data_IF_206499267726
#
_entry.id   IF_206499267726
#
_cell.length_a   1.000
_cell.length_b   1.000
_cell.length_c   1.000
_cell.angle_alpha   90.00
_cell.angle_beta   90.00
_cell.angle_gamma   90.00
#
_symmetry.space_group_name_H-M   'P 1'
#
loop_
_entity.id
_entity.type
_entity.pdbx_description
1 polymer ?
#
# COMPACT_ATOMS: atom_id res chain seq x y z
N UNK A 1 1.42 6.26 -17.93
CA UNK A 1 0.67 7.43 -16.67
C UNK A 1 -1.00 6.64 -16.94
N UNK A 2 -1.66 7.42 -16.10
CA UNK A 2 -3.12 7.07 -16.43
C UNK A 2 -3.86 6.93 -15.16
N UNK A 3 -3.48 7.06 -13.62
CA UNK A 3 -4.36 6.91 -12.65
C UNK A 3 -3.84 7.74 -11.65
N UNK A 4 -3.13 9.12 -11.99
CA UNK A 4 -3.25 10.48 -11.16
C UNK A 4 -3.90 11.01 -10.23
N UNK A 5 -5.24 10.70 -10.69
CA UNK A 5 -6.24 11.59 -10.12
C UNK A 5 -6.66 10.28 -8.89
N UNK A 6 -6.53 8.88 -9.12
CA UNK A 6 -6.98 7.69 -7.74
C UNK A 6 -5.62 7.93 -6.86
N UNK A 7 -4.05 8.10 -7.82
CA UNK A 7 -2.94 7.86 -6.91
C UNK A 7 -3.24 9.17 -5.97
N UNK A 8 -3.63 10.31 -6.64
CA UNK A 8 -4.12 11.51 -5.46
C UNK A 8 -4.61 11.02 -4.26
N UNK A 9 -6.11 10.54 -4.52
CA UNK A 9 -6.65 9.85 -3.74
C UNK A 9 -6.69 9.39 -2.94
N UNK A 10 -5.65 8.48 -2.90
CA UNK A 10 -5.18 7.51 -1.67
C UNK A 10 -3.88 8.29 -1.42
N UNK A 11 -3.47 9.40 -2.00
CA UNK A 11 -2.15 10.37 -1.20
C UNK A 11 -1.19 9.40 -1.55
N UNK A 12 -0.47 8.76 -2.53
CA UNK A 12 0.47 8.21 -3.57
C UNK A 12 1.66 9.28 -4.19
N UNK A 13 2.16 9.92 -3.37
CA UNK A 13 2.83 10.50 -3.91
C UNK A 13 4.32 10.18 -4.01
N UNK A 14 5.07 9.09 -3.75
CA UNK A 14 6.29 8.73 -3.69
C UNK A 14 6.01 7.23 -4.70
N UNK A 15 7.17 6.76 -5.73
CA UNK A 15 7.12 5.08 -5.80
C UNK A 15 8.85 4.85 -5.58
N UNK A 16 8.19 3.49 -5.30
CA UNK A 16 7.02 2.46 -5.40
C UNK A 16 6.43 2.71 -4.01
N UNK A 17 5.19 2.42 -3.84
CA UNK A 17 4.22 2.63 -2.72
C UNK A 17 3.02 0.84 -2.98
N UNK A 18 3.36 0.53 -1.94
CA UNK A 18 1.90 -0.34 -1.58
C UNK A 18 1.27 -0.26 -1.02
N UNK A 19 -0.35 -0.04 -1.04
CA UNK A 19 -1.29 0.28 -0.12
C UNK A 19 -2.10 -1.13 -0.10
N UNK A 20 -2.59 -1.06 1.29
CA UNK A 20 -3.05 -2.09 2.00
C UNK A 20 -4.90 -1.87 1.79
N UNK A 21 -5.49 -2.53 1.36
CA UNK A 21 -7.27 -2.44 1.81
C UNK A 21 -7.39 -3.61 2.17
N UNK A 22 -8.53 -3.63 3.67
CA UNK A 22 -9.08 -4.67 4.02
C UNK A 22 -10.65 -4.07 3.95
N UNK A 23 -11.76 -5.43 4.08
CA UNK A 23 -13.10 -4.79 3.72
C UNK A 23 -13.60 -3.67 3.05
N UNK A 24 -12.47 -3.30 1.83
CA UNK A 24 -12.73 -2.14 0.74
C UNK A 24 -11.81 -0.84 1.74
N UNK A 25 -11.47 -1.07 2.71
CA UNK A 25 -11.19 0.48 3.46
C UNK A 25 -9.20 0.42 3.32
N UNK A 26 -9.05 1.58 3.10
CA UNK A 26 -7.36 1.42 3.39
C UNK A 26 -7.36 1.55 4.59
N UNK A 27 -6.18 0.53 4.90
CA UNK A 27 -5.93 0.71 6.06
C UNK A 27 -4.68 0.73 6.77
N UNK A 28 -3.79 0.32 5.49
CA UNK A 28 -2.43 0.63 5.75
C UNK A 28 -1.20 0.78 4.34
N UNK A 29 -0.30 1.58 4.14
CA UNK A 29 0.84 1.57 3.41
C UNK A 29 2.39 1.65 3.70
N UNK A 30 3.24 0.88 2.81
CA UNK A 30 4.39 0.80 2.76
C UNK A 30 4.96 1.32 1.09
N UNK A 31 6.00 2.72 2.10
CA UNK A 31 6.33 3.35 1.06
C UNK A 31 7.68 3.26 0.90
N UNK A 32 8.33 3.41 -0.61
CA UNK A 32 9.65 2.46 -1.36
C UNK A 32 10.12 1.09 -1.31
N UNK A 33 11.09 0.54 -1.46
CA UNK A 33 11.33 -0.86 -1.89
C UNK A 33 11.50 -1.56 -0.77
N UNK A 34 10.55 -2.29 -0.22
CA UNK A 34 10.81 -3.30 0.65
C UNK A 34 11.01 -4.92 0.05
N UNK A 35 11.80 -5.92 1.13
CA UNK A 35 12.20 -7.22 1.27
C UNK A 35 10.63 -7.70 1.07
N UNK A 36 10.44 -9.02 0.54
CA UNK A 36 9.69 -9.55 0.15
C UNK A 36 8.92 -10.14 1.72
N UNK A 37 10.03 -10.46 3.02
CA UNK A 37 9.72 -11.17 4.71
C UNK A 37 8.93 -9.87 4.64
N UNK A 38 9.12 -8.18 4.65
CA UNK A 38 8.73 -7.32 5.26
C UNK A 38 7.38 -7.20 4.32
N UNK A 39 6.97 -6.95 3.37
CA UNK A 39 5.59 -7.19 2.75
C UNK A 39 4.84 -8.46 3.10
N UNK A 40 5.17 -9.82 3.32
CA UNK A 40 4.92 -10.63 4.09
C UNK A 40 4.30 -10.50 5.35
N UNK A 41 5.15 -10.34 6.28
CA UNK A 41 5.16 -9.67 7.68
C UNK A 41 4.04 -8.86 8.11
N UNK A 42 4.28 -7.96 6.63
CA UNK A 42 2.66 -6.98 6.96
C UNK A 42 1.46 -7.55 6.65
N UNK A 43 1.44 -8.26 5.40
CA UNK A 43 0.23 -8.95 4.71
C UNK A 43 -0.69 -9.91 6.55
N UNK A 44 0.43 -10.54 6.90
CA UNK A 44 0.16 -11.42 8.07
C UNK A 44 -0.27 -10.72 9.31
N UNK A 45 -0.14 -9.54 9.57
CA UNK A 45 -0.19 -8.34 10.24
C UNK A 45 -1.38 -7.27 10.18
N UNK A 46 -2.09 -7.33 9.10
CA UNK A 46 -3.29 -6.73 8.83
C UNK A 46 -4.21 -7.79 8.41
N UNK A 47 -4.31 -9.04 8.49
CA UNK A 47 -4.99 -10.16 8.87
C UNK A 47 -5.67 -10.71 9.90
N UNK A 48 -5.01 -10.34 11.19
CA UNK A 48 -5.17 -10.62 12.43
C UNK A 48 -6.44 -10.19 13.21
#
# INVERSE_FOLDING_TARGET
>A
DGAQRIAGQYGILSIPTLAFFVDGKPVDRLVGLHSKDVIKQKIEELRA
#
